data_IF_024478596333
#
_entry.id   IF_024478596333
#
_cell.length_a   1.000
_cell.length_b   1.000
_cell.length_c   1.000
_cell.angle_alpha   90.00
_cell.angle_beta   90.00
_cell.angle_gamma   90.00
#
_symmetry.space_group_name_H-M   'P 1'
#
loop_
_entity.id
_entity.type
_entity.pdbx_description
1 polymer ?
#
# COMPACT_ATOMS: atom_id res chain seq x y z
N UNK A 1 -2.85 2.43 3.22
CA UNK A 1 -3.15 2.32 1.87
C UNK A 1 -2.91 0.49 1.57
N UNK A 2 -3.06 -0.71 2.27
CA UNK A 2 -2.55 -1.86 1.83
C UNK A 2 -4.15 -2.33 1.03
N UNK A 3 -3.95 -3.00 -0.01
CA UNK A 3 -5.01 -3.95 -0.59
C UNK A 3 -5.67 -4.92 0.00
N UNK A 4 -6.77 -4.95 0.77
CA UNK A 4 -7.30 -6.22 1.14
C UNK A 4 -6.75 -6.26 2.56
N UNK A 5 -7.26 -7.34 3.64
CA UNK A 5 -7.06 -7.11 5.15
C UNK A 5 -5.66 -7.40 5.26
N UNK A 6 -6.10 -6.41 6.40
CA UNK A 6 -4.46 -6.23 7.08
C UNK A 6 -4.41 -6.98 8.85
N UNK A 7 -3.50 -7.88 9.17
CA UNK A 7 -3.62 -8.36 10.61
C UNK A 7 -3.11 -7.29 11.58
N UNK A 8 -4.20 -7.12 12.45
CA UNK A 8 -3.65 -6.22 13.53
C UNK A 8 -2.55 -6.16 14.04
N UNK A 9 -1.88 -7.23 14.20
CA UNK A 9 -0.32 -7.16 14.82
C UNK A 9 0.69 -6.38 13.80
N UNK A 10 0.95 -6.15 12.59
CA UNK A 10 1.58 -5.46 11.49
C UNK A 10 0.37 -4.31 11.08
N UNK A 11 -0.35 -3.96 11.65
CA UNK A 11 -1.50 -2.78 11.28
C UNK A 11 -0.75 -1.51 11.84
N UNK A 12 -0.12 -0.55 11.11
CA UNK A 12 0.23 0.67 11.46
C UNK A 12 -0.45 1.58 11.43
N UNK A 13 -1.56 2.51 12.63
CA UNK A 13 -2.38 3.24 12.92
C UNK A 13 -2.22 4.70 12.52
N UNK A 14 -0.74 4.67 12.58
CA UNK A 14 -0.02 6.13 12.51
C UNK A 14 0.42 6.70 10.88
N UNK A 15 0.91 5.19 10.49
CA UNK A 15 1.24 5.60 8.96
C UNK A 15 -0.07 5.18 8.02
N UNK A 16 -0.96 4.59 8.16
CA UNK A 16 -2.15 4.13 7.53
C UNK A 16 -3.28 5.46 7.79
N UNK A 17 -3.36 6.37 9.21
CA UNK A 17 -3.96 7.71 8.64
C UNK A 17 -3.28 8.84 7.92
N UNK A 18 -2.30 8.91 8.12
CA UNK A 18 -1.78 10.01 7.35
C UNK A 18 -1.68 9.63 6.03
N UNK A 19 -1.65 8.26 5.58
CA UNK A 19 -1.94 7.99 3.99
C UNK A 19 -3.09 8.22 3.59
N UNK A 20 -4.25 8.43 4.36
CA UNK A 20 -5.63 8.81 3.85
C UNK A 20 -5.69 9.98 4.51
N UNK A 21 -5.10 10.91 5.02
CA UNK A 21 -5.54 12.00 5.30
C UNK A 21 -4.84 13.24 4.17
N UNK A 22 -5.81 14.24 4.29
CA UNK A 22 -5.57 15.62 2.98
C UNK A 22 -4.40 16.39 3.61
N UNK A 23 -4.31 16.52 4.87
CA UNK A 23 -3.57 17.00 5.97
C UNK A 23 -1.99 16.09 5.60
N UNK A 24 -1.56 15.52 4.82
CA UNK A 24 -0.70 14.56 4.80
C UNK A 24 0.47 15.77 4.34
N UNK A 25 1.74 15.34 4.12
CA UNK A 25 2.85 16.13 3.03
C UNK A 25 2.83 15.79 1.94
N UNK A 26 2.12 14.54 1.69
CA UNK A 26 2.24 14.05 0.67
C UNK A 26 1.00 14.19 -0.67
N UNK A 27 -0.18 14.78 0.52
CA UNK A 27 -1.03 14.98 -0.29
C UNK A 27 -1.39 15.68 -1.52
N UNK A 28 -0.59 17.10 -1.60
CA UNK A 28 -0.09 17.82 -2.36
C UNK A 28 0.68 16.94 -3.83
N UNK A 29 1.30 15.76 -3.55
CA UNK A 29 1.81 15.03 -4.69
C UNK A 29 1.57 13.64 -4.73
N UNK A 30 -0.27 13.51 -4.72
CA UNK A 30 -0.91 12.64 -4.79
C UNK A 30 -0.22 11.05 -4.17
N UNK A 31 0.63 11.22 -3.10
CA UNK A 31 1.19 10.24 -2.23
C UNK A 31 0.20 10.04 -0.91
N UNK A 32 -0.67 10.56 -0.82
CA UNK A 32 -1.91 10.38 0.46
C UNK A 32 -3.35 10.64 -0.50
N UNK A 33 -4.36 10.03 0.17
CA UNK A 33 -5.47 10.16 -0.16
C UNK A 33 -6.61 8.58 -0.52
N UNK A 34 -7.74 8.61 -0.87
CA UNK A 34 -8.49 8.11 -1.25
C UNK A 34 -8.10 7.93 -2.75
N UNK A 35 -7.89 6.63 -3.48
CA UNK A 35 -8.33 5.88 -4.74
C UNK A 35 -8.96 5.00 -5.18
N UNK A 36 -9.46 4.99 -6.58
CA UNK A 36 -10.15 4.24 -6.96
C UNK A 36 -10.04 2.71 -7.11
N UNK A 37 -10.89 1.71 -7.23
CA UNK A 37 -10.41 0.07 -7.70
C UNK A 37 -11.31 0.08 -9.06
N UNK A 38 -10.79 -0.89 -9.36
CA UNK A 38 -11.51 -1.47 -10.67
C UNK A 38 -11.65 -2.83 -10.94
N UNK A 39 -12.84 -3.85 -11.32
CA UNK A 39 -12.28 -5.08 -11.74
C UNK A 39 -11.94 -5.23 -13.35
N UNK A 40 -12.04 -3.87 -13.90
CA UNK A 40 -11.81 -3.84 -15.16
C UNK A 40 -10.86 -2.73 -15.37
N UNK A 41 -9.49 -2.55 -16.38
CA UNK A 41 -8.44 -1.87 -16.50
C UNK A 41 -8.80 -0.81 -16.94
N UNK A 42 -9.57 -0.60 -17.45
CA UNK A 42 -10.78 0.61 -18.07
C UNK A 42 -11.50 1.71 -17.05
N UNK A 43 -11.49 1.18 -16.13
CA UNK A 43 -11.79 1.72 -14.65
C UNK A 43 -13.70 1.81 -14.87
N UNK A 44 -14.30 1.13 -15.90
CA UNK A 44 -15.56 0.92 -15.78
C UNK A 44 -16.56 0.29 -14.34
N UNK A 45 -15.76 -0.63 -14.12
CA UNK A 45 -16.23 -1.83 -13.37
C UNK A 45 -16.08 -1.45 -11.67
N UNK A 46 -16.06 0.35 -11.19
CA UNK A 46 -15.64 0.26 -9.75
C UNK A 46 -16.10 -0.74 -8.95
N UNK A 47 -15.12 -1.08 -7.48
CA UNK A 47 -15.26 -1.81 -6.71
C UNK A 47 -15.57 -1.18 -5.12
N UNK A 48 -16.83 -1.42 -4.49
CA UNK A 48 -16.85 -1.17 -2.74
C UNK A 48 -15.47 -1.88 -2.14
N UNK A 49 -14.76 -0.65 -1.69
CA UNK A 49 -14.02 -1.09 -0.93
C UNK A 49 -13.93 -1.07 0.17
N UNK A 50 -14.49 -1.90 0.69
CA UNK A 50 -14.53 -2.72 1.88
C UNK A 50 -14.02 -3.90 1.82
N UNK A 51 -14.05 -4.51 3.12
CA UNK A 51 -12.90 -5.88 2.78
C UNK A 51 -13.89 -7.09 2.74
N UNK A 52 -15.33 -7.32 2.70
CA UNK A 52 -16.01 -8.13 1.93
C UNK A 52 -15.99 -8.14 0.69
N UNK A 53 -16.21 -7.17 -0.16
CA UNK A 53 -16.19 -7.26 -1.31
C UNK A 53 -14.69 -6.75 -1.87
N UNK A 54 -13.81 -6.37 -1.32
CA UNK A 54 -12.78 -6.44 -1.74
C UNK A 54 -12.24 -8.00 -2.10
N UNK A 55 -12.01 -8.87 -1.39
CA UNK A 55 -11.55 -10.00 -0.65
C UNK A 55 -12.52 -11.32 -1.83
N UNK A 56 -13.45 -11.37 -2.51
CA UNK A 56 -14.18 -11.76 -3.54
C UNK A 56 -13.21 -11.61 -4.66
N UNK A 57 -12.53 -11.29 -5.09
CA UNK A 57 -11.65 -10.46 -6.08
C UNK A 57 -10.15 -11.30 -6.06
N UNK A 58 -9.08 -11.97 -6.53
CA UNK A 58 -7.92 -12.15 -6.40
C UNK A 58 -6.69 -10.91 -7.39
N UNK A 59 -7.62 -10.28 -7.95
CA UNK A 59 -6.55 -9.26 -8.03
C UNK A 59 -7.93 -7.78 -8.91
N UNK A 60 -7.54 -6.53 -8.31
CA UNK A 60 -8.10 -5.31 -8.88
C UNK A 60 -7.07 -4.74 -9.34
N UNK A 61 -7.80 -3.32 -10.00
CA UNK A 61 -7.20 -2.90 -11.52
C UNK A 61 -7.01 -1.30 -10.45
N UNK A 62 -6.04 -0.59 -10.44
CA UNK A 62 -5.94 0.69 -9.63
C UNK A 62 -5.18 1.90 -10.79
N UNK A 63 -4.85 3.05 -10.57
CA UNK A 63 -4.51 3.60 -11.47
C UNK A 63 -2.82 4.11 -11.24
N UNK A 64 -1.79 3.84 -11.67
CA UNK A 64 -0.38 3.88 -11.50
C UNK A 64 -0.08 5.19 -10.12
N UNK A 65 -0.86 5.76 -10.63
CA UNK A 65 -1.20 7.17 -9.56
C UNK A 65 -1.27 6.42 -7.78
N UNK A 66 -2.30 5.80 -7.71
CA UNK A 66 -2.13 4.86 -6.48
C UNK A 66 -0.89 3.65 -6.17
N UNK A 67 -0.58 2.95 -7.17
CA UNK A 67 0.44 2.06 -7.18
C UNK A 67 1.84 2.93 -6.99
N UNK A 68 2.03 4.19 -7.46
CA UNK A 68 2.80 4.94 -6.52
C UNK A 68 2.98 5.31 -5.15
N UNK A 69 1.85 5.81 -4.85
CA UNK A 69 1.76 6.44 -3.26
C UNK A 69 1.83 5.09 -2.18
N UNK A 70 1.20 3.43 -2.74
CA UNK A 70 1.36 2.06 -2.45
C UNK A 70 2.80 1.87 -2.33
N UNK A 71 3.66 2.07 -3.30
CA UNK A 71 5.04 2.06 -2.30
C UNK A 71 5.65 3.00 -2.26
N UNK A 72 5.18 4.16 -1.92
CA UNK A 72 5.79 5.06 -0.95
C UNK A 72 5.21 4.98 0.55
N UNK A 73 4.18 4.31 0.70
CA UNK A 73 2.92 3.69 1.88
C UNK A 73 3.64 2.96 2.77
N UNK A 74 4.63 1.56 1.78
CA UNK A 74 4.93 0.69 2.06
C UNK A 74 6.32 0.84 2.99
N UNK A 75 6.95 2.08 2.48
CA UNK A 75 8.22 2.03 2.48
C UNK A 75 8.14 3.35 3.51
N UNK A 76 7.01 4.36 3.92
CA UNK A 76 6.90 4.13 5.39
C UNK A 76 6.24 3.59 6.52
N UNK A 77 5.56 2.54 6.17
CA UNK A 77 5.52 1.62 7.16
C UNK A 77 7.06 0.89 7.59
N UNK A 78 7.44 0.71 6.94
CA UNK A 78 8.78 -0.09 7.26
C UNK A 78 9.95 0.81 8.27
N UNK A 79 9.49 2.33 7.71
CA UNK A 79 10.83 3.31 8.11
C UNK A 79 10.28 3.37 9.74
N UNK A 80 8.60 3.52 9.98
CA UNK A 80 8.03 3.54 11.18
C UNK A 80 8.52 2.58 12.03
N UNK A 81 8.31 1.32 11.65
CA UNK A 81 8.43 0.37 12.31
C UNK A 81 10.09 0.07 12.94
N UNK A 82 11.19 0.36 11.79
CA UNK A 82 12.62 0.33 12.65
C UNK A 82 12.36 1.79 13.31
N UNK A 83 12.14 2.35 12.98
CA UNK A 83 12.23 3.45 14.47
C UNK A 83 12.09 3.22 15.79
N UNK A 84 10.37 2.04 16.08
CA UNK A 84 9.91 1.79 16.52
C UNK A 84 10.74 0.42 17.64
N UNK A 85 11.14 0.01 16.36
CA UNK A 85 12.54 -1.15 17.16
C UNK A 85 13.78 -0.35 17.90
N UNK A 86 13.83 0.71 17.04
CA UNK A 86 15.48 1.55 17.79
C UNK A 86 15.16 2.37 18.64
N UNK A 87 13.75 2.39 19.30
CA UNK A 87 13.38 3.08 20.15
C UNK A 87 12.91 1.74 21.26
N UNK A 88 13.18 0.97 21.42
CA UNK A 88 13.24 -0.23 22.24
C UNK A 88 11.89 -1.23 21.94
N UNK A 89 10.81 -0.78 21.09
CA UNK A 89 10.03 -1.44 21.40
C UNK A 89 10.07 -2.93 20.93
N UNK A 90 10.01 -3.81 21.56
CA UNK A 90 10.06 -5.36 21.10
C UNK A 90 9.24 -6.34 20.11
N UNK A 91 8.31 -6.03 20.47
CA UNK A 91 7.38 -6.93 19.50
C UNK A 91 6.36 -5.96 18.46
N UNK A 92 7.38 -5.16 17.40
CA UNK A 92 7.06 -4.68 16.41
C UNK A 92 6.99 -5.65 15.23
N UNK A 93 5.50 -6.07 14.34
CA UNK A 93 5.65 -6.77 13.42
C UNK A 93 5.47 -6.10 12.12
N UNK A 94 5.82 -6.04 11.06
CA UNK A 94 5.38 -5.58 10.16
C UNK A 94 4.86 -6.86 8.67
N UNK A 95 4.47 -6.39 7.44
CA UNK A 95 3.76 -7.34 6.27
C UNK A 95 4.77 -7.87 5.87
N UNK A 96 5.33 -9.48 5.79
CA UNK A 96 6.36 -10.13 5.45
C UNK A 96 7.20 -9.48 4.07
N UNK A 97 5.98 -8.79 3.09
CA UNK A 97 6.64 -8.91 2.10
C UNK A 97 7.67 -7.47 2.06
N UNK A 98 7.28 -6.66 2.97
CA UNK A 98 7.98 -5.25 3.60
C UNK A 98 9.61 -5.68 3.77
N UNK A 99 9.79 -6.77 3.88
CA UNK A 99 11.76 -7.13 4.50
C UNK A 99 11.89 -8.15 3.17
N UNK A 100 11.62 -8.30 1.94
CA UNK A 100 12.20 -8.87 0.92
C UNK A 100 12.56 -7.74 -0.04
N UNK A 101 13.96 -8.22 -0.02
CA UNK A 101 14.42 -7.35 -1.20
C UNK A 101 13.67 -7.01 -2.74
N UNK A 102 13.17 -7.87 -3.14
CA UNK A 102 12.23 -7.58 -4.27
C UNK A 102 11.57 -7.01 -4.25
N UNK A 103 10.34 -6.84 -3.22
CA UNK A 103 9.38 -5.99 -2.84
C UNK A 103 10.34 -4.33 -3.03
N UNK A 104 11.43 -4.12 -2.50
CA UNK A 104 11.99 -3.03 -2.06
C UNK A 104 12.35 -2.68 -3.60
N UNK A 105 12.93 -3.71 -4.19
CA UNK A 105 13.30 -3.26 -5.55
C UNK A 105 12.18 -2.57 -6.66
N UNK A 106 10.78 -3.93 -6.37
CA UNK A 106 9.31 -3.42 -7.16
C UNK A 106 9.21 -2.10 -6.59
N UNK A 107 8.85 -1.61 -5.69
CA UNK A 107 8.62 -0.47 -5.00
C UNK A 107 9.52 0.63 -5.21
N UNK A 108 10.80 0.60 -5.82
CA UNK A 108 12.01 1.54 -6.31
C UNK A 108 11.62 1.75 -7.66
N UNK A 109 11.57 0.69 -8.42
CA UNK A 109 11.00 0.82 -9.36
C UNK A 109 9.54 1.56 -9.89
N UNK A 110 8.80 1.39 -9.18
CA UNK A 110 7.22 2.09 -9.41
C UNK A 110 7.36 3.60 -9.10
N UNK A 111 8.24 3.88 -7.78
CA UNK A 111 8.91 4.97 -7.62
C UNK A 111 9.55 6.03 -8.34
N UNK A 112 10.36 5.41 -9.15
CA UNK A 112 11.15 5.92 -10.47
C UNK A 112 10.63 6.12 -11.44
N UNK A 113 9.81 5.54 -11.81
CA UNK A 113 9.58 5.29 -13.16
C UNK A 113 9.04 6.27 -13.71
N UNK A 114 9.51 6.60 -14.79
CA UNK A 114 8.72 8.47 -15.49
C UNK A 114 7.86 7.93 -16.87
N UNK A 115 7.76 6.80 -17.29
CA UNK A 115 7.59 6.65 -18.29
C UNK A 115 5.72 6.27 -18.35
N UNK A 116 5.18 5.66 -17.84
CA UNK A 116 3.99 5.46 -17.25
C UNK A 116 2.96 6.68 -16.77
N UNK A 117 2.05 6.75 -17.67
CA UNK A 117 0.95 7.73 -17.13
C UNK A 117 0.61 7.59 -15.61
N UNK A 118 -0.01 8.80 -15.32
CA UNK A 118 -0.51 8.18 -13.75
C UNK A 118 -1.99 7.77 -13.73
N UNK A 119 -2.53 7.76 -14.95
CA UNK A 119 -3.97 7.48 -15.26
C UNK A 119 -4.18 5.91 -15.84
N UNK A 120 -2.38 5.08 -16.07
CA UNK A 120 -2.48 4.35 -16.70
C UNK A 120 -3.22 2.64 -15.71
N UNK A 121 -3.74 2.20 -16.33
CA UNK A 121 -3.74 0.93 -15.18
C UNK A 121 -2.86 -0.01 -14.92
N UNK A 122 -2.76 -0.25 -13.60
CA UNK A 122 -1.69 -1.42 -12.45
C UNK A 122 -2.90 -2.47 -12.28
N UNK A 123 -2.32 -4.06 -12.06
CA UNK A 123 -2.82 -5.12 -11.20
C UNK A 123 -2.11 -4.54 -9.85
N UNK A 124 -3.28 -4.33 -8.93
CA UNK A 124 -2.65 -5.34 -6.92
C UNK A 124 -3.47 -6.26 -7.00
N UNK A 125 -2.40 -7.24 -6.68
CA UNK A 125 -3.18 -8.30 -5.72
C UNK A 125 -3.72 -7.94 -4.52
N UNK A 126 -4.79 -8.36 -4.33
CA UNK A 126 -5.60 -8.38 -2.83
C UNK A 126 -5.02 -9.94 -2.39
N UNK A 127 -5.14 -10.87 -2.61
CA UNK A 127 -4.92 -11.84 -1.65
C UNK A 127 -3.62 -12.37 -1.04
N UNK A 128 -2.80 -12.74 0.13
CA UNK A 128 -1.99 -13.57 -0.23
C UNK A 128 -0.75 -13.06 0.72
N UNK A 129 -0.73 -11.50 0.86
CA UNK A 129 0.40 -10.64 1.11
C UNK A 129 0.00 -10.43 2.77
N UNK A 130 -0.56 -11.23 3.36
CA UNK A 130 -1.48 -10.96 4.64
C UNK A 130 -0.60 -11.25 5.82
N UNK A 131 0.21 -11.88 5.61
CA UNK A 131 1.55 -12.09 6.95
C UNK A 131 2.05 -11.25 7.21
N UNK A 132 1.95 -11.58 9.06
CA UNK A 132 3.19 -10.48 9.70
C UNK A 132 3.92 -11.18 10.00
N UNK A 133 5.54 -10.88 10.09
CA UNK A 133 6.82 -10.90 9.98
C UNK A 133 7.38 -9.98 11.78
N UNK A 134 7.59 -10.71 12.64
CA UNK A 134 8.55 -9.64 13.47
C UNK A 134 9.57 -9.41 13.02
N UNK A 135 9.83 -8.00 13.46
CA UNK A 135 11.09 -6.90 13.37
C UNK A 135 12.02 -7.66 14.06
#
# INVERSE_FOLDING_TARGET
MMVGWTPPACFDPFVSADALSNHSELAGVQGAGKFNFSITPDFQQPVRQDVEEITKHQYLYASWEFHKAHCAYVWRVLANALQRKRLGETNVYVYRTLVTYEHAMHCSFMLLDRNTTMKAPTKIQVSGTNRCVLL
#
